data_IF_936097773107
#
_entry.id   IF_936097773107
#
_cell.length_a   1.000
_cell.length_b   1.000
_cell.length_c   1.000
_cell.angle_alpha   90.00
_cell.angle_beta   90.00
_cell.angle_gamma   90.00
#
_symmetry.space_group_name_H-M   'P 1'
#
loop_
_entity.id
_entity.type
_entity.pdbx_description
1 polymer ?
#
# COMPACT_ATOMS: atom_id res chain seq x y z
N UNK A 1 2.43 23.09 15.69
CA UNK A 1 1.46 22.57 15.13
C UNK A 1 0.86 22.71 13.57
N UNK A 2 1.36 24.15 13.06
CA UNK A 2 1.05 24.78 11.72
C UNK A 2 1.54 24.28 10.86
N UNK A 3 3.33 23.96 10.90
CA UNK A 3 3.78 23.57 9.85
C UNK A 3 3.15 21.98 9.12
N UNK A 4 3.04 21.11 10.17
CA UNK A 4 2.90 19.42 9.80
C UNK A 4 1.49 19.59 9.02
N UNK A 5 0.93 20.29 9.60
CA UNK A 5 -0.24 20.64 8.78
C UNK A 5 -0.46 20.99 7.53
N UNK A 6 0.16 21.99 7.18
CA UNK A 6 0.38 22.61 5.78
C UNK A 6 1.46 21.44 4.59
N UNK A 7 2.58 20.83 5.38
CA UNK A 7 2.72 19.88 4.61
C UNK A 7 1.91 18.82 3.74
N UNK A 8 1.21 17.86 5.39
CA UNK A 8 0.08 17.25 5.02
C UNK A 8 -1.40 17.68 3.86
N UNK A 9 -1.26 18.79 3.78
CA UNK A 9 -1.91 19.68 2.83
C UNK A 9 -1.47 19.59 1.31
N UNK A 10 -0.46 20.08 1.96
CA UNK A 10 0.48 20.01 0.04
C UNK A 10 0.66 18.58 -0.04
N UNK A 11 1.11 18.07 0.34
CA UNK A 11 0.82 16.46 -0.29
C UNK A 11 -0.49 16.03 -0.65
N UNK A 12 -1.15 15.94 -0.10
CA UNK A 12 -2.75 15.45 -0.35
C UNK A 12 -3.20 16.33 -1.83
N UNK A 13 -3.01 17.37 -1.88
CA UNK A 13 -3.52 18.13 -2.65
C UNK A 13 -2.17 17.74 -4.20
N UNK A 14 -1.02 17.57 -4.00
CA UNK A 14 -0.05 17.25 -4.97
C UNK A 14 -0.54 15.74 -5.52
N UNK A 15 -0.89 15.08 -4.60
CA UNK A 15 -1.30 13.54 -5.04
C UNK A 15 -2.31 13.92 -5.79
N UNK A 16 -3.48 14.10 -5.25
CA UNK A 16 -4.67 14.83 -6.00
C UNK A 16 -4.64 15.32 -7.46
N UNK A 17 -3.63 15.97 -7.78
CA UNK A 17 -3.41 16.82 -8.91
C UNK A 17 -2.87 15.49 -9.69
N UNK A 18 -2.22 14.83 -9.31
CA UNK A 18 -1.27 13.70 -10.31
C UNK A 18 -2.13 12.92 -10.90
N UNK A 19 -2.81 12.51 -10.41
CA UNK A 19 -4.20 11.80 -11.16
C UNK A 19 -3.72 10.40 -10.24
N UNK A 20 -2.74 10.29 -10.33
CA UNK A 20 -2.23 8.56 -9.58
C UNK A 20 -3.09 8.25 -8.45
N UNK A 21 -3.66 9.48 -7.35
CA UNK A 21 -4.48 8.79 -6.61
C UNK A 21 -5.67 8.15 -6.71
N UNK A 22 -6.59 9.02 -7.55
CA UNK A 22 -7.40 8.08 -8.44
C UNK A 22 -7.02 6.50 -9.01
N UNK A 23 -6.52 6.69 -9.36
CA UNK A 23 -5.91 4.96 -10.23
C UNK A 23 -5.71 4.41 -8.28
N UNK A 24 -5.34 4.69 -7.88
CA UNK A 24 -4.62 4.13 -6.12
C UNK A 24 -6.38 3.66 -5.54
N UNK A 25 -7.32 4.34 -5.41
CA UNK A 25 -8.02 3.92 -5.09
C UNK A 25 -9.03 3.64 -5.75
N UNK A 26 -9.19 3.55 -6.96
CA UNK A 26 -9.72 2.36 -7.66
C UNK A 26 -9.39 1.13 -8.21
N UNK A 27 -8.47 0.46 -7.71
CA UNK A 27 -7.94 -1.22 -7.49
C UNK A 27 -8.35 -1.87 -6.94
N UNK A 28 -9.25 -1.63 -5.43
CA UNK A 28 -10.01 -2.01 -4.69
C UNK A 28 -11.12 -2.40 -5.32
N UNK A 29 -11.39 -1.43 -6.19
CA UNK A 29 -13.12 -1.98 -7.79
C UNK A 29 -12.83 -3.05 -8.24
N UNK A 30 -11.29 -3.00 -9.30
CA UNK A 30 -11.26 -4.14 -9.57
C UNK A 30 -11.00 -5.21 -8.62
N UNK A 31 -10.41 -5.38 -7.69
CA UNK A 31 -10.37 -6.87 -6.61
C UNK A 31 -12.20 -7.21 -6.04
N UNK A 32 -12.90 -6.62 -5.77
CA UNK A 32 -14.48 -6.35 -6.14
C UNK A 32 -14.92 -7.16 -7.20
N UNK A 33 -14.41 -6.70 -8.10
CA UNK A 33 -15.41 -7.30 -9.53
C UNK A 33 -14.89 -8.67 -9.76
N UNK A 34 -13.49 -8.58 -9.11
CA UNK A 34 -12.86 -10.23 -9.23
C UNK A 34 -13.45 -11.29 -8.40
N UNK A 35 -13.49 -10.61 -6.98
CA UNK A 35 -14.15 -11.39 -5.53
C UNK A 35 -15.67 -11.85 -6.20
N UNK A 36 -17.02 -10.43 -6.62
CA UNK A 36 -17.96 -11.44 -7.16
C UNK A 36 -17.88 -12.28 -8.86
N UNK A 37 -16.97 -12.49 -9.27
CA UNK A 37 -16.69 -13.61 -10.19
C UNK A 37 -16.51 -14.66 -9.98
N UNK A 38 -15.69 -14.57 -8.59
CA UNK A 38 -15.93 -15.97 -7.60
C UNK A 38 -16.91 -16.35 -7.24
N UNK A 39 -16.77 -18.13 -7.13
CA UNK A 39 -17.76 -18.98 -6.14
C UNK A 39 -17.96 -18.41 -4.59
N UNK A 40 -19.41 -18.60 -4.64
CA UNK A 40 -19.16 -18.16 -3.07
C UNK A 40 -18.28 -18.39 -1.68
N UNK A 41 -17.68 -19.55 -1.91
CA UNK A 41 -17.11 -20.67 -0.92
C UNK A 41 -16.01 -20.09 -1.22
N UNK A 42 -14.79 -19.64 -2.23
CA UNK A 42 -13.51 -19.11 -2.30
C UNK A 42 -13.85 -17.44 -2.15
N UNK A 43 -14.62 -16.87 -1.85
CA UNK A 43 -14.62 -15.32 -1.85
C UNK A 43 -13.76 -14.77 -0.35
N UNK A 44 -14.33 -15.65 0.68
CA UNK A 44 -13.22 -15.16 2.33
C UNK A 44 -11.87 -15.05 1.76
N UNK A 45 -11.13 -16.39 0.88
CA UNK A 45 -10.00 -16.34 1.10
C UNK A 45 -9.54 -15.28 -0.02
N UNK A 46 -10.38 -15.33 -1.33
CA UNK A 46 -10.06 -13.90 -2.41
C UNK A 46 -9.80 -12.67 -1.84
N UNK A 47 -11.00 -12.35 -0.80
CA UNK A 47 -10.87 -11.05 -0.35
C UNK A 47 -9.61 -11.10 0.63
N UNK A 48 -9.46 -11.94 1.36
CA UNK A 48 -7.72 -12.12 2.27
C UNK A 48 -6.86 -11.38 1.70
N UNK A 49 -6.83 -12.54 0.31
CA UNK A 49 -5.76 -11.88 -0.71
C UNK A 49 -5.75 -10.33 -1.19
N UNK A 50 -6.88 -9.62 -1.46
CA UNK A 50 -6.89 -8.67 -2.06
C UNK A 50 -6.62 -7.83 -0.99
N UNK A 51 -6.95 -7.73 0.37
CA UNK A 51 -6.86 -6.81 1.22
C UNK A 51 -5.70 -7.07 2.09
N UNK A 52 -4.61 -8.14 1.92
CA UNK A 52 -3.46 -8.07 1.90
C UNK A 52 -2.38 -7.20 1.07
N UNK A 53 -3.03 -7.72 -0.62
CA UNK A 53 -2.28 -7.21 -1.24
C UNK A 53 -2.16 -5.70 -1.91
N UNK A 54 -3.33 -5.34 -1.48
CA UNK A 54 -4.09 -3.61 -1.59
C UNK A 54 -2.98 -2.87 -1.00
N UNK A 55 -2.76 -3.12 0.40
CA UNK A 55 -2.19 -2.01 1.40
C UNK A 55 -0.40 -2.23 1.28
N UNK A 56 -0.09 -3.53 1.13
CA UNK A 56 1.66 -3.46 1.15
C UNK A 56 1.82 -2.88 -0.34
N UNK A 57 1.57 -3.74 -1.36
CA UNK A 57 1.47 -3.56 -2.68
C UNK A 57 1.27 -2.22 -3.58
N UNK A 58 0.15 -2.09 -3.17
CA UNK A 58 -0.17 -1.00 -3.68
C UNK A 58 0.59 0.43 -2.96
N UNK A 59 0.95 0.47 -1.65
CA UNK A 59 1.07 1.15 -0.71
C UNK A 59 3.05 1.65 -1.51
N UNK A 60 3.45 0.00 -1.99
CA UNK A 60 4.72 0.00 -2.16
C UNK A 60 4.82 0.97 -3.75
N UNK A 61 4.23 0.19 -4.43
CA UNK A 61 3.70 0.92 -5.68
C UNK A 61 3.87 2.34 -5.86
N UNK A 62 2.21 2.53 -5.72
CA UNK A 62 2.09 3.94 -5.35
C UNK A 62 3.01 5.21 -5.13
N UNK A 63 3.43 4.54 -3.60
CA UNK A 63 4.85 6.14 -2.90
C UNK A 63 6.38 6.26 -3.63
N UNK A 64 6.12 4.48 -4.44
CA UNK A 64 7.52 5.18 -5.13
C UNK A 64 7.38 5.38 -6.78
N UNK A 65 5.98 5.54 -7.19
CA UNK A 65 5.11 6.23 -8.39
C UNK A 65 4.89 7.64 -8.21
N UNK A 66 4.89 8.13 -6.92
CA UNK A 66 4.46 9.12 -6.41
C UNK A 66 6.11 9.92 -6.46
N UNK A 67 6.99 9.27 -5.93
CA UNK A 67 8.44 9.70 -5.91
C UNK A 67 9.21 9.78 -6.81
N UNK A 68 9.22 8.74 -8.20
CA UNK A 68 9.78 9.01 -9.26
C UNK A 68 8.84 10.37 -10.12
N UNK A 69 7.69 10.80 -9.57
CA UNK A 69 6.98 11.81 -10.83
C UNK A 69 7.59 12.98 -9.55
N UNK A 70 8.09 13.09 -8.41
CA UNK A 70 8.21 14.24 -8.05
C UNK A 70 9.92 14.91 -8.11
N UNK A 71 10.85 13.49 -8.39
CA UNK A 71 11.99 13.78 -9.13
C UNK A 71 12.24 14.49 -10.70
N UNK A 72 11.11 13.74 -11.07
CA UNK A 72 10.41 14.00 -12.38
C UNK A 72 10.48 15.44 -12.65
N UNK A 73 9.77 15.91 -11.92
CA UNK A 73 8.96 17.62 -12.34
C UNK A 73 10.35 18.37 -10.67
N UNK A 74 11.15 17.66 -10.77
CA UNK A 74 11.99 18.60 -9.83
C UNK A 74 11.79 19.40 -8.72
N UNK A 75 10.77 18.64 -8.05
CA UNK A 75 10.84 18.98 -6.54
C UNK A 75 12.01 18.97 -5.55
N UNK A 76 12.77 18.52 -5.99
CA UNK A 76 13.81 17.99 -4.92
C UNK A 76 14.76 19.32 -4.90
N UNK A 77 15.22 20.07 -6.06
CA UNK A 77 16.03 21.41 -5.96
C UNK A 77 14.65 22.50 -5.11
N UNK A 78 13.27 22.08 -5.53
CA UNK A 78 12.54 23.17 -5.00
C UNK A 78 12.44 23.54 -3.56
N UNK A 79 13.08 21.84 -2.68
CA UNK A 79 12.58 21.47 -1.55
C UNK A 79 13.72 22.32 -0.69
N UNK A 80 15.04 22.76 -1.29
CA UNK A 80 16.38 23.29 -0.84
C UNK A 80 16.19 24.84 -0.55
N UNK A 81 14.65 25.76 -1.23
CA UNK A 81 14.19 26.81 -0.49
C UNK A 81 13.30 26.75 0.20
N UNK A 82 12.67 25.71 0.56
CA UNK A 82 11.37 25.95 1.12
C UNK A 82 11.71 25.33 2.58
N UNK A 83 11.33 26.16 4.11
CA UNK A 83 11.54 25.20 5.29
C UNK A 83 11.19 24.44 5.27
N UNK A 84 11.17 24.05 5.03
CA UNK A 84 11.04 22.22 5.00
C UNK A 84 11.01 20.99 5.18
N UNK A 85 11.20 20.22 6.68
CA UNK A 85 11.93 19.28 7.03
C UNK A 85 11.93 17.91 6.75
N UNK A 86 12.78 17.00 6.00
CA UNK A 86 13.19 15.84 5.72
C UNK A 86 11.88 15.06 6.49
N UNK A 87 12.33 14.77 7.88
CA UNK A 87 11.37 14.29 9.04
C UNK A 87 9.98 14.39 8.46
N UNK A 88 9.65 15.57 8.39
CA UNK A 88 8.46 16.19 8.74
C UNK A 88 7.34 15.46 7.24
N UNK A 89 8.62 15.80 5.68
CA UNK A 89 7.93 14.81 4.77
C UNK A 89 7.65 13.49 4.84
N UNK A 90 8.89 13.26 5.24
CA UNK A 90 8.37 11.40 5.58
C UNK A 90 7.06 11.00 6.31
N UNK A 91 6.99 11.82 7.74
CA UNK A 91 5.89 11.47 8.01
C UNK A 91 4.69 11.42 7.12
N UNK A 92 4.13 12.41 6.44
CA UNK A 92 3.32 13.35 5.91
C UNK A 92 3.18 12.54 4.62
N UNK A 93 3.85 11.96 4.01
CA UNK A 93 3.86 10.69 3.13
C UNK A 93 3.21 9.82 3.41
N UNK A 94 3.86 9.19 4.73
CA UNK A 94 3.33 7.88 4.92
C UNK A 94 1.96 7.64 5.74
N UNK A 95 1.66 8.63 6.60
CA UNK A 95 0.07 8.84 7.01
C UNK A 95 -0.65 9.25 5.59
N UNK A 96 -0.29 9.59 4.63
CA UNK A 96 -1.07 9.96 3.61
C UNK A 96 -1.58 8.59 2.73
N UNK A 97 -0.43 7.77 2.36
CA UNK A 97 -0.20 6.54 1.83
C UNK A 97 -1.14 5.81 2.56
N UNK A 98 -0.71 5.67 3.88
CA UNK A 98 -1.52 4.92 5.10
C UNK A 98 -2.71 4.89 5.16
N UNK A 99 -3.60 6.22 5.35
CA UNK A 99 -4.71 6.66 5.05
C UNK A 99 -5.26 6.26 3.86
N UNK A 100 -4.55 6.24 2.58
CA UNK A 100 -5.39 5.67 1.24
C UNK A 100 -5.78 3.68 1.69
N UNK A 101 -4.56 3.52 1.78
CA UNK A 101 -4.49 2.38 1.79
C UNK A 101 -5.55 1.49 2.60
N UNK A 102 -5.71 2.41 4.09
CA UNK A 102 -7.26 1.90 4.76
C UNK A 102 -8.40 2.25 4.19
N UNK A 103 -8.23 3.50 3.77
CA UNK A 103 -9.92 3.39 2.90
C UNK A 103 -10.03 2.54 1.73
N UNK A 104 -8.69 2.03 1.26
CA UNK A 104 -8.85 1.20 -0.11
C UNK A 104 -9.53 -0.01 0.40
N UNK A 105 -9.16 -0.40 1.54
CA UNK A 105 -9.45 -2.31 2.17
C UNK A 105 -10.83 -2.09 2.59
N UNK A 106 -11.01 -0.78 3.15
CA UNK A 106 -12.46 -0.86 3.75
C UNK A 106 -13.46 -0.67 2.58
N UNK A 107 -13.57 -0.14 1.52
CA UNK A 107 -14.14 0.12 0.15
C UNK A 107 -14.35 -1.79 -0.20
N UNK A 108 -12.90 -2.61 -0.38
CA UNK A 108 -12.95 -3.30 -0.73
C UNK A 108 -13.94 -4.65 0.06
N UNK A 109 -13.42 -4.42 1.39
CA UNK A 109 -14.42 -5.78 2.08
C UNK A 109 -15.80 -5.36 1.86
N UNK A 110 -16.05 -3.80 2.18
CA UNK A 110 -17.34 -3.53 1.83
C UNK A 110 -18.29 -4.10 0.57
N UNK A 111 -17.06 -4.01 -0.38
CA UNK A 111 -17.62 -4.21 -1.78
C UNK A 111 -17.72 -6.15 -1.98
N UNK A 112 -16.72 -6.86 -0.97
CA UNK A 112 -16.52 -7.96 -1.03
C UNK A 112 -18.07 -8.81 -0.80
N UNK A 113 -18.74 -8.01 0.60
CA UNK A 113 -19.94 -8.61 1.57
C UNK A 113 -19.22 -9.53 2.64
N UNK A 114 -18.07 -9.14 2.96
CA UNK A 114 -17.06 -10.72 3.59
C UNK A 114 -17.44 -9.47 4.94
N UNK A 115 -17.57 -10.54 6.57
CA UNK A 115 -18.10 -9.77 7.58
C UNK A 115 -16.67 -9.66 8.23
N UNK A 116 -15.71 -8.10 8.49
CA UNK A 116 -14.69 -8.54 9.38
C UNK A 116 -14.98 -7.62 10.59
N UNK A 117 -13.95 -7.77 11.37
CA UNK A 117 -14.22 -7.14 12.45
C UNK A 117 -13.25 -5.68 12.22
N UNK A 118 -13.69 -4.31 11.98
CA UNK A 118 -13.44 -3.65 11.75
C UNK A 118 -12.11 -3.20 12.76
N UNK A 119 -12.68 -2.92 14.17
CA UNK A 119 -11.58 -2.51 15.15
C UNK A 119 -9.96 -3.54 15.22
N UNK A 120 -10.31 -4.48 14.51
CA UNK A 120 -8.71 -4.96 14.24
C UNK A 120 -8.17 -4.65 12.96
N UNK A 121 -9.18 -4.57 11.96
CA UNK A 121 -8.74 -4.56 10.50
C UNK A 121 -8.06 -2.76 9.93
N UNK A 122 -8.59 -2.10 10.34
CA UNK A 122 -8.35 -0.65 10.85
C UNK A 122 -7.15 -0.52 10.95
N UNK A 123 -6.37 -0.45 12.05
CA UNK A 123 -4.92 -1.11 13.01
C UNK A 123 -3.70 -1.38 11.52
N UNK A 124 -4.50 -2.89 11.23
CA UNK A 124 -3.26 -3.38 10.63
C UNK A 124 -3.71 -3.34 9.21
N UNK A 125 -4.55 -2.52 8.45
CA UNK A 125 -4.28 -2.33 7.43
C UNK A 125 -3.64 -0.86 7.17
N UNK A 126 -3.28 0.26 8.40
CA UNK A 126 -3.04 1.47 8.41
C UNK A 126 -1.60 0.89 8.45
N UNK A 127 -1.54 0.00 9.42
CA UNK A 127 0.47 -0.50 9.30
C UNK A 127 0.95 -0.81 8.22
N UNK A 128 0.35 -1.94 7.49
CA UNK A 128 0.94 -2.95 6.41
C UNK A 128 1.08 -1.53 5.32
N UNK A 129 -0.10 -0.43 5.37
CA UNK A 129 0.42 0.25 4.43
C UNK A 129 1.19 1.53 4.51
N UNK A 130 1.42 1.82 5.65
CA UNK A 130 2.90 2.81 6.11
C UNK A 130 4.34 1.56 6.17
N UNK A 131 4.52 0.80 6.27
CA UNK A 131 4.80 -0.60 5.95
C UNK A 131 5.70 -0.27 4.32
N UNK A 132 4.29 -0.57 3.52
CA UNK A 132 4.45 -0.44 1.60
C UNK A 132 5.21 0.93 1.90
N UNK A 133 4.22 2.07 2.29
CA UNK A 133 4.85 3.67 1.57
C UNK A 133 6.46 3.31 1.78
N UNK A 134 6.83 2.89 3.06
CA UNK A 134 8.79 2.86 3.53
C UNK A 134 9.29 2.02 2.41
N UNK A 135 9.07 1.09 2.18
CA UNK A 135 9.36 -0.34 1.14
C UNK A 135 9.22 0.67 -0.07
N UNK A 136 8.28 1.43 -0.63
CA UNK A 136 8.40 2.54 -1.97
C UNK A 136 9.15 3.39 -1.93
N UNK A 137 9.47 4.07 -1.02
CA UNK A 137 10.23 5.01 -1.00
C UNK A 137 12.15 4.58 -1.00
N UNK A 138 11.96 3.32 -0.74
CA UNK A 138 13.71 2.41 -0.37
C UNK A 138 13.90 1.92 -1.80
N UNK A 139 13.10 1.77 -2.41
CA UNK A 139 13.10 1.24 -3.84
C UNK A 139 13.41 2.36 -5.12
N UNK A 140 12.41 3.00 -4.85
CA UNK A 140 12.33 4.01 -5.90
C UNK A 140 13.78 5.45 -6.00
N UNK A 141 14.29 5.15 -5.20
CA UNK A 141 15.37 5.99 -5.41
C UNK A 141 16.07 6.16 -6.30
N UNK A 142 16.07 5.26 -7.72
CA UNK A 142 17.00 5.08 -8.37
C UNK A 142 16.45 5.74 -9.84
N UNK A 143 15.08 5.26 -9.90
CA UNK A 143 14.22 5.57 -10.97
C UNK A 143 13.31 6.87 -10.54
N UNK A 144 14.00 7.87 -11.70
CA UNK A 144 13.77 9.04 -12.60
C UNK A 144 12.00 9.42 -12.81
N UNK A 145 11.78 8.17 -14.02
CA UNK A 145 10.51 8.49 -14.37
C UNK A 145 9.41 7.31 -14.13
N UNK A 146 8.03 7.66 -14.06
CA UNK A 146 7.25 6.21 -13.54
C UNK A 146 7.44 5.27 -13.65
N UNK A 147 6.59 5.30 -15.30
CA UNK A 147 7.04 3.97 -16.24
C UNK A 147 7.84 3.11 -15.96
N UNK A 148 9.14 3.36 -16.03
CA UNK A 148 10.38 2.57 -14.93
C UNK A 148 9.62 2.14 -14.18
N UNK A 149 9.52 3.43 -12.97
CA UNK A 149 9.13 2.62 -11.04
C UNK A 149 8.49 1.37 -11.77
N UNK A 150 7.45 1.59 -12.39
CA UNK A 150 5.76 1.05 -11.98
C UNK A 150 6.48 -0.59 -13.11
N UNK A 151 6.90 -0.69 -13.53
CA UNK A 151 7.78 -1.81 -14.60
C UNK A 151 9.07 -2.52 -13.93
N UNK A 152 9.90 -1.93 -13.27
CA UNK A 152 11.06 -2.25 -12.26
C UNK A 152 10.41 -2.47 -11.08
N UNK A 153 9.57 -1.39 -9.99
CA UNK A 153 8.84 -2.03 -9.03
C UNK A 153 7.62 -3.14 -9.10
N UNK A 154 7.27 -3.19 -9.80
CA UNK A 154 6.37 -4.44 -10.17
C UNK A 154 6.82 -5.71 -10.92
N UNK A 155 8.07 -5.86 -11.50
CA UNK A 155 8.93 -6.91 -11.50
C UNK A 155 9.56 -7.75 -9.97
N UNK A 156 9.91 -6.34 -9.22
CA UNK A 156 10.67 -6.57 -7.86
C UNK A 156 9.52 -7.14 -6.71
N UNK A 157 8.20 -6.85 -6.70
CA UNK A 157 7.34 -6.94 -6.33
C UNK A 157 7.07 -8.67 -6.26
N UNK A 158 6.81 -8.80 -7.73
CA UNK A 158 6.18 -10.44 -8.41
C UNK A 158 7.84 -11.06 -7.84
N UNK A 159 8.81 -10.85 -8.17
CA UNK A 159 10.39 -11.82 -7.31
C UNK A 159 10.05 -11.69 -6.14
N UNK A 160 9.83 -10.99 -5.83
CA UNK A 160 9.74 -10.74 -3.83
C UNK A 160 8.16 -11.92 -3.62
N UNK A 161 7.25 -12.33 -4.24
CA UNK A 161 6.61 -12.90 -3.64
C UNK A 161 6.18 -14.17 -4.59
N UNK A 162 6.78 -14.22 -5.75
CA UNK A 162 7.04 -15.62 -5.80
C UNK A 162 6.92 -16.89 -5.44
N UNK A 163 8.44 -16.36 -4.63
CA UNK A 163 8.86 -17.71 -3.44
C UNK A 163 7.62 -17.50 -2.23
N UNK A 164 6.97 -17.25 -1.52
CA UNK A 164 5.51 -16.74 -0.79
C UNK A 164 4.49 -17.80 -1.73
N UNK A 165 4.04 -17.91 -2.74
CA UNK A 165 3.17 -18.64 -3.53
C UNK A 165 4.09 -19.94 -4.10
N UNK A 166 5.21 -20.33 -4.09
CA UNK A 166 5.68 -21.33 -4.39
C UNK A 166 5.79 -22.20 -2.94
N UNK A 167 5.64 -21.99 -1.70
CA UNK A 167 5.79 -22.59 -0.50
C UNK A 167 7.44 -22.66 0.10
N UNK A 168 8.07 -22.88 -0.86
CA UNK A 168 8.91 -22.90 -0.49
C UNK A 168 10.15 -22.07 0.34
N UNK A 169 9.77 -20.93 0.92
CA UNK A 169 10.74 -19.89 2.19
C UNK A 169 9.95 -20.33 3.13
N UNK A 170 10.42 -20.29 4.42
CA UNK A 170 10.06 -20.55 5.47
C UNK A 170 9.75 -19.08 6.37
N UNK A 171 9.11 -18.67 6.90
CA UNK A 171 8.34 -17.54 7.31
C UNK A 171 8.93 -16.49 8.04
N UNK A 172 10.23 -16.66 8.37
CA UNK A 172 11.04 -15.55 8.50
C UNK A 172 11.81 -14.70 7.59
N UNK A 173 11.90 -15.29 6.17
CA UNK A 173 12.62 -14.19 4.93
C UNK A 173 11.09 -13.42 4.47
N UNK A 174 10.14 -13.88 4.50
CA UNK A 174 8.91 -13.49 3.96
C UNK A 174 8.82 -11.93 4.50
N UNK A 175 9.57 -12.40 6.41
CA UNK A 175 9.13 -11.44 6.87
C UNK A 175 10.82 -9.83 6.40
N UNK A 176 11.25 -10.34 5.75
CA UNK A 176 12.35 -9.30 4.93
C UNK A 176 11.76 -8.19 4.28
N UNK A 177 11.30 -8.94 3.14
CA UNK A 177 10.50 -8.27 2.09
C UNK A 177 9.24 -8.38 2.13
N UNK A 178 8.31 -8.19 2.61
CA UNK A 178 6.97 -7.85 3.33
C UNK A 178 7.16 -6.95 4.56
N UNK A 179 7.90 -7.15 5.47
CA UNK A 179 7.91 -6.65 6.72
C UNK A 179 6.81 -6.94 7.79
N UNK A 180 6.73 -6.20 8.25
CA UNK A 180 5.29 -6.20 9.57
C UNK A 180 4.08 -6.54 8.98
N UNK A 181 4.26 -7.00 7.43
CA UNK A 181 2.34 -7.21 7.06
C UNK A 181 2.57 -9.14 7.18
N UNK A 182 3.29 -9.55 7.74
CA UNK A 182 3.54 -10.92 8.19
C UNK A 182 2.26 -11.47 9.34
N UNK A 183 2.63 -10.84 10.91
CA UNK A 183 1.79 -10.37 11.66
C UNK A 183 0.18 -9.85 10.85
N UNK A 184 -0.08 -9.15 10.07
CA UNK A 184 -0.82 -9.04 9.28
C UNK A 184 -1.87 -9.59 9.14
N UNK A 185 -0.83 -10.42 8.36
CA UNK A 185 -1.58 -11.81 7.32
C UNK A 185 -2.52 -12.64 8.52
N UNK A 186 -2.33 -12.86 9.77
CA UNK A 186 -2.79 -13.50 10.88
C UNK A 186 -3.73 -12.97 11.66
N UNK A 187 -3.29 -11.76 11.88
CA UNK A 187 -4.17 -10.41 12.52
C UNK A 187 -5.83 -10.72 11.44
N UNK A 188 -5.37 -10.28 9.99
CA UNK A 188 -6.62 -9.97 8.73
C UNK A 188 -7.48 -11.29 8.74
N UNK A 189 -6.41 -12.51 9.10
CA UNK A 189 -7.46 -13.76 8.81
C UNK A 189 -7.84 -14.02 10.02
N UNK A 190 -7.51 -13.70 11.22
CA UNK A 190 -8.53 -13.77 12.39
C UNK A 190 -10.00 -12.42 12.28
N UNK A 191 -9.59 -11.52 11.60
CA UNK A 191 -10.48 -10.32 11.16
C UNK A 191 -11.73 -10.80 10.29
N UNK A 192 -11.56 -11.88 9.66
CA UNK A 192 -12.07 -12.47 8.78
C UNK A 192 -12.86 -13.64 9.19
N UNK A 193 -12.43 -13.80 10.48
CA UNK A 193 -13.05 -15.11 11.10
C UNK A 193 -12.69 -16.48 10.17
N UNK A 194 -11.28 -16.43 9.33
CA UNK A 194 -10.13 -17.41 8.96
C UNK A 194 -9.70 -18.06 9.64
N UNK A 195 -9.25 -19.17 9.66
CA UNK A 195 -7.95 -19.99 10.83
C UNK A 195 -6.70 -19.77 10.26
N UNK A 196 -5.61 -19.14 10.69
CA UNK A 196 -4.08 -18.93 10.50
C UNK A 196 -4.02 -20.02 9.61
N UNK A 197 -3.96 -21.37 9.31
CA UNK A 197 -3.81 -22.56 8.65
C UNK A 197 -4.19 -22.99 7.60
N UNK A 198 -5.29 -22.14 7.31
CA UNK A 198 -6.07 -23.07 6.21
C UNK A 198 -6.21 -22.55 4.91
#
# INVERSE_FOLDING_TARGET
MTVMKAVLAGEIRTQLHSGLTALYLGMPLVWILIIRLLPPDSRPVAALLGIYADPVMMGTIFTGAFLAREQDQGLFPAWAVTPMNAGEWLISRVIVIATQGTIGGIILISGAGVRADLALLIPTLFLASACGALNGLLIARPFRDILSFIVAGGMALALINLPVAGGYIKPGWVWFFTGPAWPGWSTLASALGLSPEG
#
